data_IF_958262816616
#
_entry.id   IF_958262816616
#
_cell.length_a   1.000
_cell.length_b   1.000
_cell.length_c   1.000
_cell.angle_alpha   90.00
_cell.angle_beta   90.00
_cell.angle_gamma   90.00
#
_symmetry.space_group_name_H-M   'P 1'
#
loop_
_entity.id
_entity.type
_entity.pdbx_description
1 polymer ?
#
# COMPACT_ATOMS: atom_id res chain seq x y z
N UNK A 1 -24.83 -5.22 5.84
CA UNK A 1 -24.31 -6.82 4.96
C UNK A 1 -22.38 -7.15 5.67
N UNK A 2 -22.81 -8.20 6.57
CA UNK A 2 -21.23 -8.98 6.77
C UNK A 2 -21.02 -9.65 5.37
N UNK A 3 -19.85 -9.28 5.10
CA UNK A 3 -19.31 -9.84 3.99
C UNK A 3 -18.76 -11.58 4.65
N UNK A 4 -19.42 -12.41 3.97
CA UNK A 4 -19.11 -13.80 5.12
C UNK A 4 -18.09 -14.27 5.30
N UNK A 5 -16.86 -14.01 4.38
CA UNK A 5 -15.74 -13.94 4.02
C UNK A 5 -14.89 -13.25 5.20
N UNK A 6 -15.28 -12.05 5.09
CA UNK A 6 -14.62 -11.28 5.61
C UNK A 6 -15.12 -10.83 7.19
N UNK A 7 -16.10 -11.90 7.66
CA UNK A 7 -16.25 -12.21 9.46
C UNK A 7 -15.76 -13.21 9.96
N UNK A 8 -15.59 -14.26 8.55
CA UNK A 8 -15.22 -15.89 9.14
C UNK A 8 -13.68 -15.26 9.42
N UNK A 9 -12.61 -14.56 8.19
CA UNK A 9 -11.29 -14.29 8.87
C UNK A 9 -11.14 -13.76 9.89
N UNK A 10 -11.86 -12.55 9.85
CA UNK A 10 -11.64 -11.35 11.16
C UNK A 10 -11.85 -12.42 12.25
N UNK A 11 -12.89 -13.32 12.37
CA UNK A 11 -13.22 -14.08 13.84
C UNK A 11 -12.42 -15.19 14.01
N UNK A 12 -11.49 -15.77 12.92
CA UNK A 12 -10.84 -16.26 12.99
C UNK A 12 -9.15 -15.92 14.05
N UNK A 13 -8.79 -14.78 13.12
CA UNK A 13 -7.81 -14.17 13.33
C UNK A 13 -7.81 -13.78 14.87
N UNK A 14 -9.19 -13.33 15.72
CA UNK A 14 -9.23 -12.74 16.83
C UNK A 14 -9.59 -13.71 17.59
N UNK A 15 -9.67 -15.24 17.04
CA UNK A 15 -9.25 -16.29 18.05
C UNK A 15 -7.80 -17.04 18.04
N UNK A 16 -7.03 -16.40 17.34
CA UNK A 16 -5.51 -16.50 17.17
C UNK A 16 -5.14 -15.35 18.71
N UNK A 17 -6.04 -14.47 19.30
CA UNK A 17 -5.39 -13.31 20.22
C UNK A 17 -4.91 -12.46 19.44
N UNK A 18 -5.58 -11.52 18.33
CA UNK A 18 -4.97 -10.85 17.59
C UNK A 18 -6.01 -9.85 17.82
N UNK A 19 -6.12 -8.86 18.04
CA UNK A 19 -7.27 -7.63 18.86
C UNK A 19 -7.94 -7.13 17.66
N UNK A 20 -9.27 -6.92 17.32
CA UNK A 20 -10.37 -6.87 16.75
C UNK A 20 -9.98 -5.75 15.63
N UNK A 21 -9.14 -4.73 15.97
CA UNK A 21 -8.71 -3.66 14.83
C UNK A 21 -7.84 -4.40 13.90
N UNK A 22 -6.74 -5.10 14.57
CA UNK A 22 -5.84 -5.46 13.70
C UNK A 22 -6.47 -6.93 12.99
N UNK A 23 -7.37 -7.29 13.40
CA UNK A 23 -8.00 -8.84 12.89
C UNK A 23 -8.82 -8.10 11.29
N UNK A 24 -9.31 -6.73 12.02
CA UNK A 24 -10.33 -6.37 10.66
C UNK A 24 -9.76 -5.76 9.71
N UNK A 25 -8.34 -5.15 9.62
CA UNK A 25 -7.50 -4.82 8.55
C UNK A 25 -6.64 -5.95 8.04
N UNK A 26 -6.74 -6.93 8.67
CA UNK A 26 -6.00 -8.47 7.69
C UNK A 26 -6.80 -8.66 6.84
N UNK A 27 -8.36 -8.82 7.87
CA UNK A 27 -9.57 -9.65 6.93
C UNK A 27 -9.80 -8.65 5.51
N UNK A 28 -9.87 -7.14 6.08
CA UNK A 28 -10.02 -6.35 4.26
C UNK A 28 -8.89 -6.34 3.37
N UNK A 29 -7.51 -6.78 4.24
CA UNK A 29 -6.68 -7.01 3.11
C UNK A 29 -6.98 -8.23 2.30
N UNK A 30 -7.11 -9.38 3.03
CA UNK A 30 -7.22 -10.67 2.17
C UNK A 30 -8.63 -10.89 1.45
N UNK A 31 -9.56 -9.74 1.79
CA UNK A 31 -10.55 -9.62 1.01
C UNK A 31 -10.55 -9.21 0.05
N UNK A 32 -9.65 -7.56 -0.23
CA UNK A 32 -9.62 -7.01 -1.38
C UNK A 32 -8.50 -7.86 -2.62
N UNK A 33 -7.37 -8.09 -1.86
CA UNK A 33 -6.73 -8.57 -3.01
C UNK A 33 -7.45 -10.28 -3.45
N UNK A 34 -8.55 -11.01 -2.24
CA UNK A 34 -9.16 -12.19 -3.19
C UNK A 34 -9.96 -11.63 -4.24
N UNK A 35 -10.57 -10.19 -3.75
CA UNK A 35 -11.73 -9.68 -5.14
C UNK A 35 -10.90 -9.37 -6.39
N UNK A 36 -9.59 -8.96 -6.12
CA UNK A 36 -8.91 -8.04 -7.55
C UNK A 36 -7.33 -9.32 -8.17
N UNK A 37 -7.20 -9.99 -7.58
CA UNK A 37 -5.95 -11.09 -8.41
C UNK A 37 -6.97 -11.77 -9.48
N UNK A 38 -8.17 -12.21 -9.01
CA UNK A 38 -8.66 -13.00 -10.07
C UNK A 38 -8.89 -12.53 -11.69
N UNK A 39 -9.63 -11.18 -11.51
CA UNK A 39 -9.73 -10.64 -12.58
C UNK A 39 -8.20 -10.23 -13.37
N UNK A 40 -7.52 -9.92 -12.52
CA UNK A 40 -6.38 -8.69 -12.95
C UNK A 40 -5.84 -10.59 -14.26
N UNK A 41 -5.60 -11.81 -13.53
CA UNK A 41 -5.09 -13.00 -14.02
C UNK A 41 -6.05 -12.91 -15.49
N UNK A 42 -7.14 -13.16 -15.46
CA UNK A 42 -7.75 -12.92 -16.23
C UNK A 42 -7.42 -12.07 -17.36
N UNK A 43 -7.66 -10.74 -17.39
CA UNK A 43 -7.28 -9.77 -18.55
C UNK A 43 -5.97 -10.33 -18.44
N UNK A 44 -5.20 -10.46 -18.07
CA UNK A 44 -3.90 -10.17 -18.29
C UNK A 44 -3.59 -11.51 -19.10
N UNK A 45 -4.14 -12.66 -18.99
CA UNK A 45 -3.98 -13.85 -19.86
C UNK A 45 -4.53 -13.76 -21.27
N UNK A 46 -5.72 -12.62 -20.94
CA UNK A 46 -7.07 -12.73 -22.17
C UNK A 46 -6.02 -11.45 -23.32
N UNK A 47 -5.65 -10.44 -22.92
CA UNK A 47 -4.81 -9.24 -23.70
C UNK A 47 -3.55 -8.99 -23.65
N UNK A 48 -2.82 -9.95 -22.86
CA UNK A 48 -1.38 -9.54 -22.53
C UNK A 48 -0.82 -8.52 -22.53
N UNK A 49 -2.06 -7.77 -21.78
CA UNK A 49 -1.96 -6.26 -21.26
C UNK A 49 -1.49 -6.00 -20.19
N UNK A 50 0.03 -5.41 -20.22
CA UNK A 50 0.70 -5.60 -18.68
C UNK A 50 0.22 -4.35 -17.96
N UNK A 51 -0.39 -3.39 -18.57
CA UNK A 51 -1.02 -2.15 -17.42
C UNK A 51 -2.26 -2.55 -16.76
N UNK A 52 -2.73 -4.23 -17.44
CA UNK A 52 -3.44 -4.42 -16.25
C UNK A 52 -3.68 -4.71 -14.90
N UNK A 53 -1.77 -5.75 -15.15
CA UNK A 53 -1.23 -5.94 -13.76
C UNK A 53 -1.24 -4.84 -12.61
N UNK A 54 -0.77 -3.61 -13.39
CA UNK A 54 -0.18 -2.17 -12.60
C UNK A 54 -1.65 -1.37 -12.29
N UNK A 55 -3.23 -1.66 -12.92
CA UNK A 55 -4.29 -0.89 -12.35
C UNK A 55 -4.60 -2.08 -11.27
N UNK A 56 -4.84 -3.01 -11.46
CA UNK A 56 -5.27 -3.89 -10.54
C UNK A 56 -4.47 -4.10 -8.92
N UNK A 57 -3.12 -4.01 -9.15
CA UNK A 57 -2.46 -3.55 -7.81
C UNK A 57 -2.72 -1.91 -7.05
N UNK A 58 -2.85 -1.19 -8.46
CA UNK A 58 -3.41 -0.33 -7.91
C UNK A 58 -4.83 0.24 -7.07
N UNK A 59 -5.81 -0.72 -7.47
CA UNK A 59 -7.52 -0.94 -7.25
C UNK A 59 -7.11 -1.30 -5.43
N UNK A 60 -5.83 -2.53 -5.34
CA UNK A 60 -6.02 -3.08 -4.20
C UNK A 60 -5.40 -2.36 -3.19
N UNK A 61 -4.50 -1.44 -3.49
CA UNK A 61 -3.84 -0.29 -3.21
C UNK A 61 -4.77 0.60 -2.33
N UNK A 62 -5.84 1.30 -3.29
CA UNK A 62 -6.55 2.22 -3.03
C UNK A 62 -6.99 1.68 -2.43
N UNK A 63 -8.33 0.68 -2.43
CA UNK A 63 -9.04 -0.19 -1.47
C UNK A 63 -8.31 -0.67 -0.11
N UNK A 64 -7.68 -0.99 -0.10
CA UNK A 64 -6.97 -1.55 1.48
C UNK A 64 -6.32 0.03 2.24
N UNK A 65 -6.15 1.58 1.70
CA UNK A 65 -6.46 2.13 2.24
C UNK A 65 -7.99 3.35 2.67
N UNK A 66 -8.99 2.62 1.96
CA UNK A 66 -10.49 3.25 2.41
C UNK A 66 -11.04 2.66 4.17
N UNK A 67 -9.72 1.88 4.53
CA UNK A 67 -10.52 1.52 5.94
C UNK A 67 -10.13 2.76 6.49
N UNK A 68 -11.22 3.19 7.35
CA UNK A 68 -11.12 4.70 7.87
C UNK A 68 -9.87 4.76 8.66
N UNK A 69 -9.41 4.50 9.61
CA UNK A 69 -8.83 4.81 10.37
C UNK A 69 -6.93 4.37 9.73
N UNK A 70 -6.85 4.19 8.49
CA UNK A 70 -5.68 4.60 7.28
C UNK A 70 -6.02 5.61 7.00
N UNK A 71 -6.28 6.15 7.03
CA UNK A 71 -6.94 7.45 6.31
C UNK A 71 -5.32 8.70 6.22
N UNK A 72 -4.82 9.05 7.42
CA UNK A 72 -3.84 9.58 8.27
C UNK A 72 -2.56 9.10 7.54
N UNK A 73 -2.18 8.00 7.69
CA UNK A 73 -1.09 7.34 7.29
C UNK A 73 -1.34 7.17 5.40
N UNK A 74 -2.23 7.05 4.63
CA UNK A 74 -2.46 7.10 3.51
C UNK A 74 -2.07 8.41 2.71
N UNK A 75 -2.63 9.76 3.37
CA UNK A 75 -2.03 11.37 3.12
C UNK A 75 -0.43 11.33 3.30
N UNK A 76 -0.09 10.41 4.19
CA UNK A 76 1.66 10.99 4.39
C UNK A 76 2.32 10.09 3.05
N UNK A 77 1.75 8.72 3.04
CA UNK A 77 2.14 8.59 1.60
C UNK A 77 2.27 9.30 0.22
N UNK A 78 0.87 9.42 0.36
CA UNK A 78 0.85 10.51 -1.01
C UNK A 78 1.39 11.70 -1.11
N UNK A 79 1.42 12.42 0.16
CA UNK A 79 2.37 13.60 0.09
C UNK A 79 3.74 13.11 0.37
N UNK A 80 4.53 11.94 0.39
CA UNK A 80 5.65 11.38 0.08
C UNK A 80 6.08 11.75 -1.02
N UNK A 81 4.73 10.26 -1.77
CA UNK A 81 5.26 10.22 -3.41
C UNK A 81 5.25 11.59 -4.47
N UNK A 82 4.05 12.78 -3.99
CA UNK A 82 4.03 13.96 -4.33
C UNK A 82 5.68 14.70 -4.29
N UNK A 83 6.35 14.33 -3.03
CA UNK A 83 7.75 15.05 -2.86
C UNK A 83 8.69 14.42 -3.86
N UNK A 84 8.62 13.06 -3.78
CA UNK A 84 9.23 12.15 -4.52
C UNK A 84 9.18 12.67 -6.08
N UNK A 85 7.97 12.61 -6.86
CA UNK A 85 7.92 13.12 -8.23
C UNK A 85 8.40 14.28 -8.50
N UNK A 86 8.09 15.26 -7.33
CA UNK A 86 7.80 16.97 -7.97
C UNK A 86 9.30 17.40 -8.07
N UNK A 87 10.25 16.87 -7.29
CA UNK A 87 12.07 16.60 -7.08
C UNK A 87 12.93 15.74 -8.09
N UNK A 88 12.05 14.48 -8.26
CA UNK A 88 12.87 13.66 -9.14
C UNK A 88 13.94 14.42 -10.38
N UNK A 89 13.42 15.18 -10.89
CA UNK A 89 14.02 15.56 -11.98
C UNK A 89 15.09 16.40 -11.35
N UNK A 90 15.01 17.20 -10.79
CA UNK A 90 16.38 18.23 -10.18
C UNK A 90 17.55 17.30 -9.69
N UNK A 91 17.65 15.86 -9.80
CA UNK A 91 18.51 15.26 -9.75
C UNK A 91 20.06 15.80 -8.59
N UNK A 92 19.37 16.12 -7.47
CA UNK A 92 20.51 16.68 -6.56
C UNK A 92 20.60 15.36 -5.44
N UNK A 93 21.85 15.01 -5.38
CA UNK A 93 21.94 13.88 -4.44
C UNK A 93 21.47 14.14 -2.58
N UNK A 94 21.78 15.97 -2.50
CA UNK A 94 21.18 16.83 -1.75
C UNK A 94 19.41 16.45 -1.29
N UNK A 95 18.55 16.09 -2.25
CA UNK A 95 17.38 15.73 -2.40
C UNK A 95 17.13 14.17 -2.07
N UNK A 96 17.95 13.36 -2.09
CA UNK A 96 17.81 12.24 -1.90
C UNK A 96 17.89 12.28 -0.38
N UNK A 97 19.18 12.84 -0.05
CA UNK A 97 19.64 12.67 1.47
C UNK A 97 18.31 13.45 2.16
N UNK A 98 17.91 14.21 1.94
CA UNK A 98 16.22 14.79 2.69
C UNK A 98 15.15 14.32 2.68
N UNK A 99 14.90 13.78 1.26
CA UNK A 99 13.97 12.66 1.75
C UNK A 99 14.22 11.62 2.19
N UNK A 100 15.34 11.28 2.28
CA UNK A 100 15.74 9.99 3.66
C UNK A 100 15.69 10.28 5.10
N UNK A 101 15.73 11.73 5.19
CA UNK A 101 16.27 12.00 6.30
C UNK A 101 14.43 12.29 7.18
N UNK A 102 13.88 12.80 5.98
CA UNK A 102 12.51 13.19 6.22
C UNK A 102 11.81 12.09 6.41
N UNK A 103 11.96 10.65 5.90
CA UNK A 103 11.85 9.42 6.08
C UNK A 103 12.28 8.39 7.46
N UNK A 104 13.27 9.18 8.04
CA UNK A 104 13.47 8.84 9.25
C UNK A 104 13.25 9.45 11.07
N UNK A 105 12.76 11.39 10.18
CA UNK A 105 11.69 11.85 11.30
C UNK A 105 10.74 11.19 11.26
N UNK A 106 9.77 10.76 10.29
CA UNK A 106 8.53 9.94 10.55
C UNK A 106 8.66 9.04 11.15
N UNK A 107 9.76 8.12 11.05
CA UNK A 107 9.81 6.61 11.50
C UNK A 107 10.02 6.69 13.20
N UNK A 108 10.83 8.21 13.26
CA UNK A 108 11.63 8.04 14.96
C UNK A 108 10.01 9.19 15.98
N UNK A 109 9.18 10.29 14.83
CA UNK A 109 8.40 10.12 15.86
C UNK A 109 7.13 9.48 16.05
N UNK A 110 6.83 8.89 15.39
CA UNK A 110 6.10 7.73 15.32
C UNK A 110 6.45 6.50 16.41
N UNK A 111 7.89 5.92 16.61
CA UNK A 111 7.92 5.52 17.37
C UNK A 111 7.99 5.77 19.09
N UNK A 112 8.64 7.19 18.61
CA UNK A 112 8.32 8.07 20.10
C UNK A 112 6.90 8.42 21.01
N UNK A 113 5.96 8.42 19.99
CA UNK A 113 4.59 8.97 19.99
C UNK A 113 3.77 6.85 20.23
N UNK A 114 4.73 6.15 20.01
CA UNK A 114 4.29 4.78 20.25
C UNK A 114 2.84 4.74 19.26
N UNK A 115 2.92 5.11 18.52
CA UNK A 115 1.57 5.20 17.56
C UNK A 115 2.27 3.86 15.89
N UNK A 116 2.45 2.82 16.38
CA UNK A 116 3.31 1.31 15.90
C UNK A 116 2.13 1.14 14.52
N UNK A 117 0.64 1.23 15.06
CA UNK A 117 -0.10 0.59 13.91
C UNK A 117 0.23 1.99 12.66
N UNK A 118 0.23 3.32 12.82
CA UNK A 118 0.61 4.48 11.92
C UNK A 118 2.25 4.01 11.31
N UNK A 119 3.16 3.50 11.85
CA UNK A 119 4.08 3.07 11.13
C UNK A 119 4.28 2.36 10.54
N UNK A 120 3.68 1.20 10.91
CA UNK A 120 3.42 -0.33 9.83
C UNK A 120 2.42 0.15 8.76
N UNK A 121 1.39 0.84 8.46
CA UNK A 121 0.82 1.54 7.55
C UNK A 121 1.45 2.35 6.78
N UNK A 122 2.22 3.18 6.77
CA UNK A 122 2.94 4.02 6.20
C UNK A 122 4.10 3.29 5.70
N UNK A 123 4.72 2.32 6.25
CA UNK A 123 6.05 1.74 5.80
C UNK A 123 5.23 0.99 5.01
N UNK A 124 4.30 -0.44 5.45
CA UNK A 124 3.78 -0.87 4.25
C UNK A 124 3.32 -0.30 3.07
N UNK A 125 2.85 1.06 3.18
CA UNK A 125 2.71 1.71 1.98
C UNK A 125 3.74 2.11 1.20
N UNK A 126 4.88 2.74 1.96
CA UNK A 126 5.92 2.84 0.65
C UNK A 126 6.54 1.67 0.28
N UNK A 127 6.65 0.71 0.88
CA UNK A 127 7.44 -0.62 0.10
C UNK A 127 6.43 -0.79 -1.26
N UNK A 128 5.12 -0.94 -0.47
CA UNK A 128 4.23 -1.56 -1.80
C UNK A 128 3.90 -0.51 -3.09
N UNK A 129 3.91 0.83 -3.15
CA UNK A 129 4.75 1.55 -3.93
C UNK A 129 5.87 1.58 -4.42
N UNK A 130 6.63 1.25 -4.10
CA UNK A 130 8.65 1.08 -4.38
C UNK A 130 8.17 -0.03 -5.17
N UNK A 131 7.99 -1.29 -4.82
CA UNK A 131 7.81 -2.60 -5.81
C UNK A 131 6.52 -2.59 -6.62
N UNK A 132 5.62 -1.73 -6.59
CA UNK A 132 4.75 -1.14 -8.21
C UNK A 132 5.54 -0.73 -8.94
N UNK A 133 6.31 0.27 -8.63
CA UNK A 133 6.97 1.32 -9.01
C UNK A 133 8.40 0.43 -9.79
N UNK A 134 8.98 -0.61 -9.13
CA UNK A 134 10.13 -1.46 -9.61
C UNK A 134 9.17 -2.54 -10.31
N UNK A 135 8.21 -2.90 -10.42
CA UNK A 135 7.64 -4.10 -11.36
C UNK A 135 7.06 -3.22 -12.46
N UNK A 136 6.58 -2.28 -12.22
CA UNK A 136 6.36 -1.42 -13.79
C UNK A 136 7.91 -0.84 -14.59
N UNK A 137 8.86 -0.85 -14.15
CA UNK A 137 10.44 -0.52 -14.86
C UNK A 137 10.51 -1.76 -15.19
N UNK A 138 10.28 -3.13 -14.69
CA UNK A 138 10.64 -4.02 -15.05
C UNK A 138 9.71 -5.00 -15.99
N UNK A 139 8.50 -4.31 -16.42
CA UNK A 139 7.15 -4.35 -17.53
C UNK A 139 7.46 -3.80 -18.22
N UNK A 140 8.36 -3.21 -18.78
CA UNK A 140 9.57 -1.80 -20.19
C UNK A 140 8.57 -0.50 -19.80
N UNK A 141 8.09 -0.32 -18.31
CA UNK A 141 7.37 0.50 -17.79
C UNK A 141 6.35 1.28 -18.90
N UNK A 142 6.43 3.19 -19.30
CA UNK A 142 5.66 3.25 -20.38
C UNK A 142 6.49 3.44 -21.47
N UNK A 143 6.75 2.44 -21.82
CA UNK A 143 6.95 2.25 -23.15
C UNK A 143 6.03 3.04 -24.15
N UNK A 144 6.50 3.71 -24.99
CA UNK A 144 5.22 4.37 -26.25
C UNK A 144 4.23 3.63 -27.33
#
# INVERSE_FOLDING_TARGET
MKLPIYSHIKAKLESKGLDSITSGQIAWFMCSVGIFIPPMLYFYFADNNQNVILLYMLLIFVFNFFYLKNIPPLLLVVFFIILFFGFVNYLNSAIWVALGISFLCVVSVCVIARKWRFLIVFCFGITFITLMFQLFKILGGLVK
#
